data_IF_073722179968
#
_entry.id   IF_073722179968
#
_cell.length_a   1.000
_cell.length_b   1.000
_cell.length_c   1.000
_cell.angle_alpha   90.00
_cell.angle_beta   90.00
_cell.angle_gamma   90.00
#
_symmetry.space_group_name_H-M   'P 1'
#
loop_
_entity.id
_entity.type
_entity.pdbx_description
1 polymer ?
#
# COMPACT_ATOMS: atom_id res chain seq x y z
N UNK A 1 -0.59 -21.71 -2.99
CA UNK A 1 0.66 -22.34 -3.99
C UNK A 1 1.21 -21.26 -4.02
N UNK A 2 2.44 -21.41 -3.27
CA UNK A 2 3.23 -20.23 -2.44
C UNK A 2 3.81 -19.15 -3.99
N UNK A 3 4.22 -19.92 -5.00
CA UNK A 3 4.61 -18.64 -6.38
C UNK A 3 2.85 -17.48 -6.03
N UNK A 4 1.51 -18.09 -6.18
CA UNK A 4 0.63 -17.09 -6.41
C UNK A 4 0.43 -15.80 -5.29
N UNK A 5 1.16 -16.30 -3.92
CA UNK A 5 1.21 -15.78 -2.68
C UNK A 5 1.93 -14.53 -2.57
N UNK A 6 3.75 -15.19 -3.79
CA UNK A 6 4.63 -14.03 -3.85
C UNK A 6 4.72 -13.01 -4.51
N UNK A 7 3.35 -13.59 -5.87
CA UNK A 7 3.27 -12.37 -7.16
C UNK A 7 2.55 -11.19 -6.45
N UNK A 8 1.52 -11.69 -5.81
CA UNK A 8 0.64 -10.92 -5.02
C UNK A 8 1.24 -9.72 -4.15
N UNK A 9 2.47 -10.15 -3.39
CA UNK A 9 3.04 -9.25 -2.28
C UNK A 9 3.88 -8.51 -3.11
N UNK A 10 4.16 -8.75 -4.66
CA UNK A 10 4.82 -8.33 -5.79
C UNK A 10 4.57 -7.14 -5.89
N UNK A 11 3.27 -7.61 -6.53
CA UNK A 11 1.81 -6.63 -7.42
C UNK A 11 1.90 -5.54 -6.59
N UNK A 12 1.75 -6.19 -4.64
CA UNK A 12 1.29 -4.93 -3.74
C UNK A 12 2.12 -3.86 -3.67
N UNK A 13 3.33 -4.31 -3.46
CA UNK A 13 4.93 -3.68 -3.12
C UNK A 13 5.04 -2.96 -4.43
N UNK A 14 4.54 -3.20 -5.64
CA UNK A 14 4.77 -2.43 -7.25
C UNK A 14 4.26 -1.33 -7.23
N UNK A 15 2.62 -1.49 -6.86
CA UNK A 15 1.61 -0.54 -6.70
C UNK A 15 1.67 0.49 -5.79
N UNK A 16 2.18 0.05 -4.65
CA UNK A 16 2.16 1.53 -3.74
C UNK A 16 3.47 2.25 -3.56
N UNK A 17 4.42 1.69 -4.04
CA UNK A 17 6.01 1.84 -4.61
C UNK A 17 5.86 3.24 -5.61
N UNK A 18 5.07 2.73 -6.83
CA UNK A 18 5.02 3.55 -8.10
C UNK A 18 4.16 4.62 -7.56
N UNK A 19 3.32 4.87 -6.76
CA UNK A 19 2.42 5.69 -6.32
C UNK A 19 3.10 6.62 -5.43
N UNK A 20 3.98 6.02 -4.84
CA UNK A 20 4.65 7.42 -3.89
C UNK A 20 6.12 8.13 -4.66
N UNK A 21 6.21 6.93 -5.22
CA UNK A 21 7.28 7.81 -6.44
C UNK A 21 6.48 8.76 -7.66
N UNK A 22 5.11 8.79 -7.75
CA UNK A 22 4.60 9.98 -8.13
C UNK A 22 3.90 10.71 -7.70
N UNK A 23 3.88 11.23 -6.62
CA UNK A 23 4.00 11.88 -5.43
C UNK A 23 5.11 13.00 -5.07
N UNK A 24 6.49 12.51 -5.25
CA UNK A 24 7.69 12.68 -4.86
C UNK A 24 8.11 13.84 -6.30
N UNK A 25 7.25 13.01 -7.35
CA UNK A 25 7.73 14.15 -8.58
C UNK A 25 6.15 14.79 -9.03
N UNK A 26 5.72 14.86 -7.96
CA UNK A 26 5.18 16.44 -7.89
C UNK A 26 5.37 17.08 -6.80
N UNK A 27 6.63 17.40 -6.11
CA UNK A 27 7.16 17.90 -4.96
C UNK A 27 6.74 17.80 -3.45
N UNK A 28 6.25 16.58 -3.17
CA UNK A 28 5.69 16.13 -1.72
C UNK A 28 6.39 15.28 -1.86
N UNK A 29 7.09 15.85 -0.14
CA UNK A 29 8.07 14.45 0.79
C UNK A 29 8.08 12.95 0.17
N UNK A 30 8.84 12.32 0.08
CA UNK A 30 9.57 11.08 -0.68
C UNK A 30 8.90 9.91 -0.01
N UNK A 31 7.42 9.85 0.20
CA UNK A 31 7.46 8.80 1.35
C UNK A 31 6.53 6.93 0.56
N UNK A 32 7.70 6.96 -0.90
CA UNK A 32 7.21 5.91 -1.67
C UNK A 32 8.08 4.87 -0.77
N UNK A 33 8.86 4.88 -0.15
CA UNK A 33 9.45 3.63 0.93
C UNK A 33 8.30 3.26 1.92
N UNK A 34 7.77 4.30 2.41
CA UNK A 34 6.55 3.99 3.54
C UNK A 34 5.30 3.40 3.54
N UNK A 35 4.92 3.91 1.87
CA UNK A 35 3.83 3.12 1.00
C UNK A 35 4.19 1.66 1.07
N UNK A 36 4.97 1.45 0.55
CA UNK A 36 5.37 -0.03 -0.07
C UNK A 36 5.97 -0.94 1.45
N UNK A 37 6.32 -0.50 2.39
CA UNK A 37 6.41 -1.16 3.14
C UNK A 37 5.50 -1.69 4.11
N UNK A 38 4.33 -0.60 4.09
CA UNK A 38 2.48 -0.71 5.02
C UNK A 38 1.99 -1.78 4.04
N UNK A 39 1.91 -1.98 2.69
CA UNK A 39 1.13 -2.83 1.49
C UNK A 39 2.18 -4.18 2.09
N UNK A 40 3.17 -4.34 1.66
CA UNK A 40 3.88 -5.39 2.08
C UNK A 40 3.94 -5.93 3.65
N UNK A 41 3.40 -5.16 4.63
CA UNK A 41 3.37 -5.82 5.96
C UNK A 41 1.81 -5.79 6.03
N UNK A 42 0.89 -5.54 5.61
CA UNK A 42 -1.10 -5.86 5.00
C UNK A 42 -0.79 -6.87 4.38
N UNK A 43 -0.11 -7.43 3.09
CA UNK A 43 0.22 -8.40 2.71
C UNK A 43 0.71 -9.89 3.31
N UNK A 44 1.43 -9.28 4.06
CA UNK A 44 2.24 -10.57 5.31
C UNK A 44 1.01 -10.84 6.17
N UNK A 45 0.32 -9.76 6.83
CA UNK A 45 -0.83 -9.96 7.56
C UNK A 45 -2.04 -10.89 6.71
N UNK A 46 -2.16 -10.37 5.78
CA UNK A 46 -3.53 -11.16 5.24
C UNK A 46 -2.96 -12.32 4.91
N UNK A 47 -2.35 -13.09 3.83
CA UNK A 47 -1.19 -14.43 4.01
C UNK A 47 -1.76 -15.04 5.60
N UNK A 48 -1.07 -14.75 6.27
CA UNK A 48 -0.71 -15.11 7.93
C UNK A 48 -2.84 -15.51 8.15
N UNK A 49 -3.21 -14.63 8.40
CA UNK A 49 -4.60 -14.88 8.67
C UNK A 49 -5.59 -15.72 7.76
N UNK A 50 -4.41 -16.54 6.41
CA UNK A 50 -5.20 -17.16 5.76
C UNK A 50 -6.07 -16.84 4.56
N UNK A 51 -6.32 -15.16 4.05
CA UNK A 51 -6.72 -14.85 3.67
C UNK A 51 -6.20 -15.03 2.16
N UNK A 52 -8.02 -15.35 1.68
CA UNK A 52 -7.56 -15.59 -0.05
C UNK A 52 -7.25 -14.49 -0.73
N UNK A 53 -7.15 -14.75 -2.07
CA UNK A 53 -6.86 -12.93 -2.89
C UNK A 53 -7.64 -12.09 -2.85
N UNK A 54 -8.90 -12.50 -2.70
CA UNK A 54 -9.80 -11.71 -2.67
C UNK A 54 -10.07 -11.04 -1.35
N UNK A 55 -9.69 -11.37 0.12
CA UNK A 55 -9.73 -10.59 1.08
C UNK A 55 -8.11 -9.68 1.08
N UNK A 56 -7.20 -10.62 0.30
CA UNK A 56 -5.74 -9.35 0.15
C UNK A 56 -6.48 -8.55 -0.78
N UNK A 57 -7.12 -8.43 -1.67
CA UNK A 57 -7.49 -7.33 -2.87
C UNK A 57 -8.92 -6.25 -1.42
N UNK A 58 -9.23 -6.67 -0.99
CA UNK A 58 -10.28 -5.84 0.16
C UNK A 58 -8.83 -5.47 0.88
N UNK A 59 -8.12 -5.99 1.60
CA UNK A 59 -7.18 -5.26 2.41
C UNK A 59 -5.97 -4.41 1.83
N UNK A 60 -5.76 -4.58 0.60
CA UNK A 60 -4.76 -3.20 -0.32
C UNK A 60 -5.84 -2.45 -0.20
N UNK A 61 -7.17 -2.74 -1.03
CA UNK A 61 -8.37 -1.07 -1.08
C UNK A 61 -8.61 -0.93 -0.11
N UNK A 62 -8.66 -0.99 1.24
CA UNK A 62 -8.70 -0.33 2.83
C UNK A 62 -7.52 0.22 2.56
N UNK A 63 -5.92 -0.30 2.60
CA UNK A 63 -4.69 0.38 2.64
C UNK A 63 -5.06 1.63 2.01
N UNK A 64 -5.33 1.55 0.70
CA UNK A 64 -5.45 2.75 -0.19
C UNK A 64 -6.22 3.89 0.19
N UNK A 65 -7.75 4.00 0.62
CA UNK A 65 -8.46 4.51 1.55
C UNK A 65 -7.51 5.21 2.31
N UNK A 66 -6.96 4.50 3.77
CA UNK A 66 -6.37 5.04 4.38
C UNK A 66 -5.27 5.90 4.83
N UNK A 67 -4.85 5.42 3.50
CA UNK A 67 -3.63 6.03 2.92
C UNK A 67 -4.02 7.52 2.81
N UNK A 68 -5.04 7.45 1.43
CA UNK A 68 -5.35 8.63 0.65
C UNK A 68 -6.19 9.63 1.93
N UNK A 69 -7.02 9.12 2.80
CA UNK A 69 -7.54 10.13 4.50
C UNK A 69 -6.64 10.51 5.14
N UNK A 70 -5.52 9.65 5.29
CA UNK A 70 -3.83 10.29 6.21
C UNK A 70 -3.55 11.74 5.45
N UNK A 71 -3.05 11.01 3.71
CA UNK A 71 -2.88 12.30 3.24
C UNK A 71 -3.76 13.71 3.42
N UNK A 72 -4.80 13.77 2.94
CA UNK A 72 -5.91 14.73 3.35
C UNK A 72 -5.87 15.62 4.49
N UNK A 73 -5.97 14.43 5.67
CA UNK A 73 -5.52 15.04 6.81
C UNK A 73 -3.94 15.84 7.46
N UNK A 74 -3.08 15.29 6.60
CA UNK A 74 -1.68 16.14 6.56
C UNK A 74 -2.27 17.34 5.78
N UNK A 75 -2.33 17.37 4.78
CA UNK A 75 -2.60 18.27 4.18
C UNK A 75 -3.44 19.35 4.39
N UNK A 76 -4.51 18.92 5.27
CA UNK A 76 -5.30 19.52 6.03
C UNK A 76 -4.35 20.73 7.08
N UNK A 77 -3.52 20.11 7.59
CA UNK A 77 -3.04 20.50 8.93
C UNK A 77 -1.40 21.51 8.54
N UNK A 78 -1.52 21.53 7.11
CA UNK A 78 -0.45 22.22 6.63
C UNK A 78 -0.95 23.57 5.48
N UNK A 79 -2.04 23.49 5.52
CA UNK A 79 -3.10 25.24 5.37
C UNK A 79 -3.75 25.66 6.45
#
# INVERSE_FOLDING_TARGET
>A
MPYADIALCLVGMSLYFNAGKFEARNGAADHSALWAALSLLTSLIALWAGAGWFLWLLAQVALLLGIAVVRVLLESRSA
#
